data_IF_071942917322
#
_entry.id   IF_071942917322
#
_cell.length_a   1.000
_cell.length_b   1.000
_cell.length_c   1.000
_cell.angle_alpha   90.00
_cell.angle_beta   90.00
_cell.angle_gamma   90.00
#
_symmetry.space_group_name_H-M   'P 1'
#
loop_
_entity.id
_entity.type
_entity.pdbx_description
1 polymer ?
#
# COMPACT_ATOMS: atom_id res chain seq x y z
N UNK A 1 -36.28 22.64 17.62
CA UNK A 1 -35.81 22.65 19.42
C UNK A 1 -34.57 22.09 19.40
N UNK A 2 -33.66 22.02 20.37
CA UNK A 2 -32.13 21.37 20.28
C UNK A 2 -32.20 19.48 20.09
N UNK A 3 -31.16 19.09 19.18
CA UNK A 3 -31.22 17.71 19.16
C UNK A 3 -30.56 17.08 20.75
N UNK A 4 -31.42 15.72 20.68
CA UNK A 4 -31.08 15.07 21.87
C UNK A 4 -29.81 14.50 21.43
N UNK A 5 -28.46 14.15 22.51
CA UNK A 5 -27.69 13.63 22.49
C UNK A 5 -26.55 13.75 21.26
N UNK A 6 -26.27 15.56 20.99
CA UNK A 6 -25.87 15.69 20.07
C UNK A 6 -23.98 14.81 20.20
N UNK A 7 -23.11 15.01 19.16
CA UNK A 7 -21.79 15.35 19.18
C UNK A 7 -20.97 15.87 20.20
N UNK A 8 -20.43 15.29 21.29
CA UNK A 8 -19.56 16.17 22.08
C UNK A 8 -18.02 15.78 21.80
N UNK A 9 -17.38 17.32 22.18
CA UNK A 9 -15.94 16.88 22.00
C UNK A 9 -15.20 15.98 22.86
N UNK A 10 -15.88 15.78 24.10
CA UNK A 10 -15.48 14.51 24.95
C UNK A 10 -15.62 13.34 24.70
N UNK A 11 -15.80 13.00 23.12
CA UNK A 11 -16.27 11.80 22.78
C UNK A 11 -14.95 10.98 22.87
N UNK A 12 -14.63 9.87 23.40
CA UNK A 12 -13.40 9.26 23.18
C UNK A 12 -13.63 8.72 21.77
N UNK A 13 -12.79 9.13 20.51
CA UNK A 13 -12.00 9.37 19.21
C UNK A 13 -10.93 7.99 19.32
N UNK A 14 -10.88 8.08 19.57
CA UNK A 14 -9.53 7.07 19.99
C UNK A 14 -9.12 5.44 20.93
N UNK A 15 -9.02 4.39 19.98
CA UNK A 15 -8.69 3.15 20.61
C UNK A 15 -7.27 2.72 20.95
N UNK A 16 -6.88 2.43 22.06
CA UNK A 16 -5.39 1.97 22.60
C UNK A 16 -5.40 0.52 22.02
N UNK A 17 -4.11 0.55 21.21
CA UNK A 17 -3.79 -1.14 20.44
C UNK A 17 -3.05 -1.26 21.58
N UNK A 18 -2.92 -2.45 22.33
CA UNK A 18 -1.37 -3.20 22.19
C UNK A 18 0.00 -3.25 21.59
N UNK A 19 1.16 -2.89 21.83
CA UNK A 19 2.43 -2.92 20.93
C UNK A 19 2.39 -4.03 20.23
N UNK A 20 1.85 -5.17 21.36
CA UNK A 20 2.59 -6.37 20.82
C UNK A 20 1.29 -6.55 19.77
N UNK A 21 0.31 -6.70 19.61
CA UNK A 21 -1.00 -6.73 18.58
C UNK A 21 -0.54 -6.36 17.33
N UNK A 22 -0.16 -5.34 17.71
CA UNK A 22 0.22 -3.88 16.48
C UNK A 22 1.62 -4.78 15.78
N UNK A 23 2.17 -4.97 16.55
CA UNK A 23 3.42 -5.90 15.58
C UNK A 23 3.32 -7.14 15.58
N UNK A 24 2.35 -8.00 15.90
CA UNK A 24 1.72 -9.44 15.47
C UNK A 24 1.04 -9.19 14.22
N UNK A 25 -0.22 -8.08 13.96
CA UNK A 25 -0.68 -7.59 13.12
C UNK A 25 0.11 -7.23 11.85
N UNK A 26 1.52 -6.49 11.80
CA UNK A 26 2.24 -6.15 10.90
C UNK A 26 3.04 -7.59 10.21
N UNK A 27 3.48 -8.34 11.58
CA UNK A 27 3.73 -9.42 10.89
C UNK A 27 3.23 -10.42 9.89
N UNK A 28 1.69 -10.49 10.98
CA UNK A 28 1.05 -11.36 9.66
C UNK A 28 0.49 -10.70 8.07
N UNK A 29 0.40 -9.18 8.12
CA UNK A 29 0.28 -8.79 6.99
C UNK A 29 1.38 -8.62 6.17
N UNK A 30 2.25 -8.58 6.29
CA UNK A 30 4.21 -8.54 5.63
C UNK A 30 4.11 -10.60 5.31
N UNK A 31 3.67 -11.37 5.85
CA UNK A 31 3.83 -12.70 5.32
C UNK A 31 1.93 -13.05 4.24
N UNK A 32 1.30 -12.13 4.31
CA UNK A 32 0.20 -12.27 3.55
C UNK A 32 0.79 -11.97 2.20
N UNK A 33 1.67 -10.72 2.18
CA UNK A 33 2.39 -10.68 0.48
C UNK A 33 2.93 -11.19 0.09
N UNK A 34 3.64 -12.54 0.43
CA UNK A 34 4.77 -13.49 0.21
C UNK A 34 3.93 -14.80 -0.56
N UNK A 35 2.30 -14.69 -0.30
CA UNK A 35 1.23 -15.83 -0.92
C UNK A 35 0.55 -15.74 -1.90
N UNK A 36 0.99 -15.76 -3.29
CA UNK A 36 0.21 -15.28 -4.28
C UNK A 36 -1.50 -16.01 -3.99
N UNK A 37 -1.65 -16.17 -3.70
CA UNK A 37 -3.29 -16.99 -3.34
C UNK A 37 -3.61 -16.22 -2.80
N UNK A 38 -3.40 -15.24 -1.72
CA UNK A 38 -4.02 -14.32 -0.73
C UNK A 38 -3.97 -13.19 -1.39
N UNK A 39 -3.12 -12.48 -2.56
CA UNK A 39 -2.55 -11.56 -2.99
C UNK A 39 -3.55 -11.46 -3.95
N UNK A 40 -3.68 -12.26 -4.64
CA UNK A 40 -5.25 -12.77 -5.97
C UNK A 40 -6.53 -12.83 -5.56
N UNK A 41 -6.89 -13.69 -3.87
CA UNK A 41 -8.23 -13.36 -3.44
C UNK A 41 -8.64 -12.13 -3.16
N UNK A 42 -7.41 -11.45 -3.07
CA UNK A 42 -7.98 -9.41 -2.52
C UNK A 42 -8.82 -9.24 -3.83
N UNK A 43 -7.96 -9.09 -4.92
CA UNK A 43 -8.41 -8.59 -6.24
C UNK A 43 -7.32 -7.89 -6.84
N UNK A 44 -6.10 -8.42 -6.99
CA UNK A 44 -5.10 -7.78 -7.73
C UNK A 44 -4.92 -8.69 -8.76
N UNK A 45 -4.46 -8.22 -9.90
CA UNK A 45 -3.97 -8.96 -11.22
C UNK A 45 -2.49 -9.09 -10.87
N UNK A 46 -2.27 -10.59 -11.15
CA UNK A 46 -0.61 -10.90 -10.51
C UNK A 46 -0.26 -12.07 -11.80
N UNK A 47 -0.84 -12.43 -12.95
CA UNK A 47 -0.66 -13.27 -14.13
C UNK A 47 0.79 -12.99 -14.52
N UNK A 48 0.99 -11.93 -14.76
CA UNK A 48 2.57 -11.54 -15.58
C UNK A 48 3.41 -11.48 -14.67
N UNK A 49 3.05 -11.48 -13.25
CA UNK A 49 4.48 -11.24 -11.95
C UNK A 49 5.17 -12.54 -12.15
N UNK A 50 6.26 -12.48 -11.87
CA UNK A 50 7.25 -13.78 -11.56
C UNK A 50 7.02 -14.66 -10.61
N UNK A 51 7.17 -14.07 -9.68
CA UNK A 51 7.10 -14.70 -8.58
C UNK A 51 6.82 -13.65 -6.70
N UNK A 52 6.69 -14.57 -6.08
CA UNK A 52 5.46 -13.65 -4.57
C UNK A 52 6.80 -14.36 -3.41
N UNK A 53 7.43 -13.56 -2.51
CA UNK A 53 7.16 -11.48 -2.62
C UNK A 53 7.98 -11.32 -3.80
N UNK A 54 7.67 -10.59 -4.44
CA UNK A 54 8.34 -9.72 -5.73
C UNK A 54 9.39 -8.71 -5.17
N UNK A 55 10.62 -9.31 -5.52
CA UNK A 55 11.84 -8.52 -4.88
C UNK A 55 12.50 -8.16 -5.90
N UNK A 56 12.80 -6.85 -5.86
CA UNK A 56 14.28 -6.27 -7.38
C UNK A 56 15.17 -5.46 -6.33
N UNK A 57 15.82 -5.43 -7.43
CA UNK A 57 17.17 -4.55 -7.28
C UNK A 57 17.23 -3.46 -6.36
N UNK A 58 18.14 -2.76 -5.69
CA UNK A 58 18.48 -1.61 -5.15
C UNK A 58 18.31 -0.51 -5.67
N UNK A 59 18.99 -0.42 -6.75
CA UNK A 59 18.94 0.53 -8.20
C UNK A 59 17.54 0.95 -8.56
N UNK A 60 16.42 0.48 -8.27
CA UNK A 60 14.90 1.11 -8.01
C UNK A 60 14.61 1.62 -6.93
N UNK A 61 15.67 1.92 -5.83
CA UNK A 61 15.30 3.14 -4.99
C UNK A 61 15.62 4.60 -5.81
N UNK A 62 16.54 4.49 -6.83
CA UNK A 62 17.86 5.79 -7.60
C UNK A 62 16.54 6.50 -8.60
N UNK A 63 15.26 6.07 -8.97
CA UNK A 63 14.38 6.10 -9.91
C UNK A 63 14.06 7.97 -9.42
N UNK A 64 14.21 8.62 -10.12
CA UNK A 64 13.88 10.21 -10.55
C UNK A 64 12.64 10.54 -10.81
N UNK A 65 12.38 9.98 -11.90
CA UNK A 65 11.41 10.64 -13.03
C UNK A 65 10.06 9.25 -12.83
N UNK A 66 9.04 9.45 -13.05
CA UNK A 66 7.85 8.77 -13.42
C UNK A 66 7.92 7.98 -14.48
N UNK A 67 8.64 8.69 -15.77
CA UNK A 67 8.54 7.28 -16.56
C UNK A 67 9.48 6.67 -16.49
N UNK A 68 10.68 6.31 -15.94
CA UNK A 68 11.24 4.86 -15.26
C UNK A 68 10.83 4.61 -14.14
N UNK A 69 10.00 4.59 -13.70
CA UNK A 69 9.24 3.89 -12.81
C UNK A 69 8.20 3.24 -13.38
N UNK A 70 7.78 3.81 -14.58
CA UNK A 70 6.29 3.31 -14.89
C UNK A 70 7.17 2.25 -16.10
N UNK A 71 8.25 2.43 -17.09
CA UNK A 71 9.08 1.34 -17.45
C UNK A 71 9.05 0.26 -16.77
N UNK A 72 9.86 0.29 -15.38
CA UNK A 72 10.32 -0.54 -14.54
C UNK A 72 8.89 -1.32 -14.23
N UNK A 73 8.26 -0.94 -13.91
CA UNK A 73 6.58 -1.28 -13.46
C UNK A 73 6.00 -2.15 -14.55
N UNK A 74 6.15 -1.97 -15.72
CA UNK A 74 5.93 -2.79 -17.40
C UNK A 74 6.78 -3.87 -17.22
N UNK A 75 8.05 -3.90 -17.19
CA UNK A 75 8.88 -4.82 -17.27
C UNK A 75 8.97 -5.74 -15.96
N UNK A 76 8.16 -5.45 -14.89
CA UNK A 76 7.90 -6.35 -13.86
C UNK A 76 6.54 -6.96 -13.73
N UNK A 77 5.91 -6.43 -14.81
CA UNK A 77 4.15 -7.14 -14.92
C UNK A 77 3.64 -6.59 -14.11
N UNK A 78 3.57 -5.91 -13.43
CA UNK A 78 2.53 -5.10 -12.35
C UNK A 78 1.79 -4.52 -13.26
N UNK A 79 2.33 -3.73 -13.83
CA UNK A 79 1.10 -2.60 -15.21
C UNK A 79 0.12 -3.00 -15.35
N UNK A 80 -0.55 -4.62 -15.36
CA UNK A 80 -2.47 -4.93 -15.47
C UNK A 80 -2.93 -4.28 -13.92
N UNK A 81 -2.40 -4.83 -12.74
CA UNK A 81 -2.87 -4.16 -11.42
C UNK A 81 -2.99 -2.50 -11.68
N UNK A 82 -2.02 -1.65 -12.38
CA UNK A 82 -2.03 -0.44 -11.66
C UNK A 82 -3.50 -0.16 -13.02
N UNK A 83 -3.37 -0.89 -14.15
CA UNK A 83 -4.11 -0.79 -15.70
C UNK A 83 -5.94 -0.58 -14.76
N UNK A 84 -6.16 -1.58 -14.26
CA UNK A 84 -7.15 -1.75 -13.17
C UNK A 84 -7.49 -0.86 -12.27
N UNK A 85 -6.44 -0.20 -11.87
CA UNK A 85 -6.81 0.94 -10.46
C UNK A 85 -7.25 2.40 -11.11
N UNK A 86 -6.50 2.35 -12.43
CA UNK A 86 -6.66 3.53 -13.14
C UNK A 86 -8.51 3.30 -13.90
N UNK A 87 -8.41 2.47 -14.24
CA UNK A 87 -10.29 2.12 -14.53
C UNK A 87 -11.46 2.13 -13.54
N UNK A 88 -10.28 1.99 -12.46
CA UNK A 88 -11.73 2.00 -11.15
C UNK A 88 -12.09 3.32 -11.07
N UNK A 89 -10.87 4.42 -11.32
CA UNK A 89 -11.33 5.86 -10.47
C UNK A 89 -12.79 6.36 -11.15
N UNK A 90 -13.48 6.31 -9.75
CA UNK A 90 -15.32 7.17 -9.84
C UNK A 90 -15.15 7.87 -9.12
N UNK A 91 -16.25 9.13 -9.09
CA UNK A 91 -16.90 10.15 -8.05
C UNK A 91 -17.46 9.11 -7.17
N UNK A 92 -17.20 9.06 -6.09
CA UNK A 92 -17.90 8.97 -4.66
C UNK A 92 -19.37 9.40 -4.74
N UNK A 93 -19.96 8.18 -4.72
CA UNK A 93 -21.12 8.19 -4.25
C UNK A 93 -21.62 8.66 -3.03
N UNK A 94 -22.63 9.11 -2.71
CA UNK A 94 -23.34 10.09 -1.31
C UNK A 94 -22.85 11.65 -1.15
N UNK A 95 -22.70 12.15 -0.13
CA UNK A 95 -22.58 13.33 0.51
C UNK A 95 -21.13 13.71 0.92
N UNK A 96 -20.09 12.16 0.70
CA UNK A 96 -18.59 12.64 1.20
C UNK A 96 -18.00 13.33 -0.42
N UNK A 97 -18.46 13.26 -1.39
CA UNK A 97 -17.83 13.97 -2.91
C UNK A 97 -18.22 15.29 -2.55
N UNK A 98 -18.68 16.16 -1.51
CA UNK A 98 -18.51 17.19 -0.64
C UNK A 98 -17.57 17.89 -0.35
N UNK A 99 -17.22 16.99 0.96
CA UNK A 99 -15.84 16.73 2.05
C UNK A 99 -14.61 16.73 1.54
N UNK A 100 -14.19 16.83 0.42
CA UNK A 100 -13.28 16.56 -0.03
C UNK A 100 -12.69 15.69 -0.66
N UNK A 101 -13.62 14.30 -0.77
CA UNK A 101 -13.21 12.80 -0.82
C UNK A 101 -13.90 12.46 -2.08
N UNK A 102 -14.12 13.27 -3.06
CA UNK A 102 -14.62 13.51 -4.37
C UNK A 102 -14.04 11.78 -5.33
N UNK A 103 -13.01 11.60 -4.98
CA UNK A 103 -12.60 10.47 -5.82
C UNK A 103 -12.66 9.19 -5.17
N UNK A 104 -13.47 7.70 -5.29
CA UNK A 104 -12.98 6.94 -5.02
C UNK A 104 -12.17 5.65 -6.49
N UNK A 105 -11.13 5.61 -5.46
CA UNK A 105 -10.24 4.19 -6.90
C UNK A 105 -10.08 2.73 -5.97
N UNK A 106 -9.36 1.60 -6.99
CA UNK A 106 -8.97 0.57 -6.01
C UNK A 106 -7.51 0.77 -5.11
N UNK A 107 -7.75 -0.39 -4.72
CA UNK A 107 -6.42 -0.16 -4.00
C UNK A 107 -5.22 -0.83 -4.88
N UNK A 108 -3.34 -0.46 -5.46
CA UNK A 108 -3.12 -0.93 -6.11
C UNK A 108 -1.61 -1.47 -5.36
N UNK A 109 -0.78 -1.09 -6.03
CA UNK A 109 1.01 -2.15 -5.62
C UNK A 109 0.94 -1.41 -4.28
N UNK A 110 2.31 -1.81 -3.53
CA UNK A 110 2.69 -0.56 -2.89
C UNK A 110 4.30 -1.23 -2.91
N UNK A 111 5.42 -0.57 -2.81
CA UNK A 111 6.54 -0.24 -2.94
C UNK A 111 7.36 -0.18 -1.62
N UNK A 112 7.80 -0.72 -1.15
CA UNK A 112 8.64 -1.44 0.11
C UNK A 112 10.18 -0.05 -0.51
N UNK A 113 10.65 -0.11 0.39
CA UNK A 113 12.33 1.12 0.36
C UNK A 113 12.65 0.76 1.48
N UNK A 114 14.26 0.60 1.53
CA UNK A 114 14.98 1.14 2.77
C UNK A 114 15.13 2.43 2.46
N UNK A 115 15.97 3.49 1.62
CA UNK A 115 16.06 4.43 1.75
C UNK A 115 15.03 5.10 0.79
N UNK A 116 14.66 7.03 0.84
CA UNK A 116 14.07 7.42 -0.24
C UNK A 116 15.64 8.26 -0.49
N UNK A 117 15.74 7.68 -2.06
CA UNK A 117 16.43 8.23 -3.21
C UNK A 117 15.65 9.34 -4.11
N UNK A 118 14.55 9.50 -3.83
CA UNK A 118 14.18 10.10 -5.11
C UNK A 118 12.39 9.42 -5.52
N UNK A 119 12.56 7.87 -4.92
CA UNK A 119 11.21 7.06 -5.36
C UNK A 119 10.18 7.66 -4.79
N UNK A 120 10.12 8.31 -3.48
CA UNK A 120 8.72 8.53 -3.49
C UNK A 120 7.94 9.94 -4.41
N UNK A 121 9.01 10.36 -4.97
CA UNK A 121 8.52 11.70 -5.82
C UNK A 121 8.28 11.18 -7.05
N UNK A 122 8.98 10.05 -7.44
CA UNK A 122 9.14 9.41 -8.99
C UNK A 122 7.49 8.89 -9.17
N UNK A 123 7.03 8.11 -7.48
CA UNK A 123 6.21 6.91 -8.34
C UNK A 123 4.65 7.45 -7.69
N UNK A 124 4.65 8.74 -6.59
CA UNK A 124 3.60 9.61 -6.46
C UNK A 124 2.73 9.91 -7.23
N UNK A 125 2.87 10.14 -8.49
CA UNK A 125 1.66 10.50 -9.38
C UNK A 125 0.92 9.02 -10.21
N UNK A 126 1.58 8.12 -9.98
CA UNK A 126 1.23 6.34 -10.48
C UNK A 126 -0.30 6.65 -10.33
N UNK A 127 -1.28 6.06 -10.70
CA UNK A 127 -2.68 6.04 -9.92
C UNK A 127 -2.29 4.45 -8.94
N UNK A 128 -2.81 4.41 -7.60
CA UNK A 128 -2.59 3.47 -6.64
C UNK A 128 -1.41 2.59 -6.11
N UNK A 129 -0.10 3.68 -6.82
CA UNK A 129 0.83 3.09 -6.11
C UNK A 129 1.39 3.69 -5.07
N UNK A 130 1.15 3.10 -3.29
CA UNK A 130 1.86 3.56 -2.51
C UNK A 130 3.64 3.38 -2.73
N UNK A 131 4.04 4.52 -2.09
CA UNK A 131 5.40 4.02 -1.23
C UNK A 131 5.83 4.10 0.05
N UNK A 132 6.63 3.51 0.27
CA UNK A 132 6.46 3.17 2.30
C UNK A 132 8.18 2.51 2.40
N UNK A 133 8.68 3.18 3.39
CA UNK A 133 10.22 2.81 4.10
C UNK A 133 9.58 1.85 4.89
N UNK A 134 11.05 0.83 5.14
CA UNK A 134 10.40 -0.24 6.00
C UNK A 134 9.94 0.35 7.63
N UNK A 135 11.29 1.64 7.86
CA UNK A 135 10.79 2.06 9.22
C UNK A 135 9.00 2.92 9.24
N UNK A 136 8.60 3.18 8.18
CA UNK A 136 7.34 3.73 8.02
C UNK A 136 6.12 2.42 8.12
N UNK A 137 6.46 1.84 7.37
CA UNK A 137 5.76 0.18 7.52
C UNK A 137 4.35 0.32 8.69
N UNK A 138 3.25 0.43 8.20
CA UNK A 138 2.10 -0.23 8.70
C UNK A 138 1.76 -1.00 8.57
N UNK A 139 0.65 -1.33 9.45
CA UNK A 139 -0.35 -2.42 9.25
C UNK A 139 -1.62 -1.94 8.01
N UNK A 140 -1.99 -0.72 8.14
CA UNK A 140 -2.95 -0.25 6.92
C UNK A 140 -2.96 -0.43 5.49
N UNK A 141 -0.94 -0.17 4.81
CA UNK A 141 -0.55 0.25 4.03
C UNK A 141 -0.65 -1.08 3.15
N UNK A 142 0.14 -2.11 4.58
CA UNK A 142 0.30 -4.07 3.96
C UNK A 142 -1.38 -4.94 3.63
N UNK A 143 -2.09 -4.31 4.55
CA UNK A 143 -4.24 -5.07 4.68
C UNK A 143 -5.19 -3.34 4.55
N UNK A 144 -5.00 -2.91 3.61
CA UNK A 144 -5.82 -1.78 3.39
C UNK A 144 -7.36 -2.37 3.36
N UNK A 145 -8.43 -1.78 4.71
CA UNK A 145 -10.17 -1.94 4.66
C UNK A 145 -9.62 -3.46 5.26
N UNK A 146 -8.82 -3.82 6.31
CA UNK A 146 -8.61 -4.76 7.03
C UNK A 146 -8.95 -6.10 6.11
N UNK A 147 -8.57 -6.23 4.68
CA UNK A 147 -8.03 -7.74 3.97
C UNK A 147 -6.36 -7.58 3.90
N UNK A 148 -6.06 -8.67 3.86
CA UNK A 148 -4.24 -8.81 3.78
C UNK A 148 -4.39 -9.11 2.63
N UNK A 149 -2.61 -9.29 2.32
CA UNK A 149 -2.06 -9.40 0.93
C UNK A 149 -2.41 -8.49 -0.14
N UNK A 150 -2.11 -7.39 0.34
CA UNK A 150 -1.96 -6.21 -0.68
C UNK A 150 -0.14 -6.47 -2.17
N UNK A 151 -0.32 -6.33 -3.08
CA UNK A 151 0.23 -6.75 -4.06
C UNK A 151 2.02 -5.53 -3.29
N UNK A 152 2.89 -6.09 -3.18
CA UNK A 152 3.79 -5.23 -2.75
C UNK A 152 5.14 -5.94 -3.50
N UNK A 153 5.74 -4.84 -3.89
CA UNK A 153 7.11 -4.94 -4.21
C UNK A 153 8.27 -4.88 -2.87
N UNK A 154 9.13 -5.51 -2.96
CA UNK A 154 10.08 -4.89 -1.84
C UNK A 154 11.84 -4.71 -2.50
N UNK A 155 12.16 -4.00 -2.13
CA UNK A 155 14.17 -3.67 -2.52
C UNK A 155 14.97 -5.10 -1.54
N UNK A 156 16.09 -5.20 -2.02
CA UNK A 156 16.33 -6.51 -1.70
C UNK A 156 16.95 -5.67 -0.70
N UNK A 157 17.48 -4.30 -0.16
CA UNK A 157 18.11 -3.70 1.40
C UNK A 157 16.61 -3.69 2.09
N UNK A 158 15.35 -3.59 1.31
CA UNK A 158 14.22 -3.46 2.31
C UNK A 158 13.92 -4.99 3.02
N UNK A 159 14.02 -5.74 2.21
CA UNK A 159 13.92 -7.03 2.84
C UNK A 159 14.96 -7.71 3.99
N UNK A 160 16.41 -6.75 3.92
CA UNK A 160 17.35 -7.29 4.84
C UNK A 160 17.37 -6.05 6.47
N UNK A 161 16.74 -4.97 5.63
CA UNK A 161 16.11 -4.19 6.90
C UNK A 161 15.21 -4.72 7.77
N UNK A 162 14.14 -5.51 7.45
CA UNK A 162 13.35 -6.01 7.80
C UNK A 162 13.23 -7.33 8.69
N UNK A 163 14.56 -8.01 8.15
CA UNK A 163 15.26 -9.52 8.91
C UNK A 163 15.56 -8.73 10.55
N UNK A 164 16.33 -7.22 10.05
CA UNK A 164 16.58 -7.15 11.48
C UNK A 164 15.23 -6.21 12.61
N UNK A 165 14.06 -6.09 11.78
CA UNK A 165 13.24 -5.62 12.71
C UNK A 165 12.35 -6.30 13.09
N UNK A 166 12.31 -7.70 12.28
CA UNK A 166 11.22 -8.89 12.64
C UNK A 166 11.94 -10.17 13.89
N UNK A 167 13.44 -9.75 13.21
CA UNK A 167 14.40 -10.85 14.33
C UNK A 167 14.50 -10.32 16.16
#
# INVERSE_FOLDING_TARGET
GRRTHPPVTGKKIYKKIPKKEKRLALLSAIAATGKKEVVESRGHITDDIPDFPLVVTDDFENLKRTKEVEEALKNLGVWPDIYRVKESVKVRAGKGKMRGRRKKMAVGPLIVVSQDNGIMKAARNIPGVDVSTVKDLNVELLAPGTHPGRLTIWTKSSIEALKKIAG
#
